data_IF_809341248118
#
_entry.id   IF_809341248118
#
_cell.length_a   1.000
_cell.length_b   1.000
_cell.length_c   1.000
_cell.angle_alpha   90.00
_cell.angle_beta   90.00
_cell.angle_gamma   90.00
#
_symmetry.space_group_name_H-M   'P 1'
#
loop_
_entity.id
_entity.type
_entity.pdbx_description
1 polymer ?
#
# COMPACT_ATOMS: atom_id res chain seq x y z
N UNK A 1 25.32 20.18 18.20
CA UNK A 1 24.32 19.97 17.40
C UNK A 1 24.20 18.30 17.29
N UNK A 2 23.32 18.06 17.93
CA UNK A 2 22.77 16.26 17.89
C UNK A 2 22.20 16.15 16.83
N UNK A 3 22.54 15.83 15.71
CA UNK A 3 21.45 15.19 14.62
C UNK A 3 20.99 14.35 14.75
N UNK A 4 19.45 14.20 14.26
CA UNK A 4 18.78 12.60 14.50
C UNK A 4 19.69 11.48 13.47
N UNK A 5 20.06 10.47 14.91
CA UNK A 5 20.72 8.98 13.94
C UNK A 5 19.57 8.63 13.03
N UNK A 6 19.66 8.94 11.68
CA UNK A 6 19.11 8.57 10.59
C UNK A 6 19.85 7.02 10.60
N UNK A 7 19.32 5.76 10.85
CA UNK A 7 20.18 4.48 10.64
C UNK A 7 20.02 4.32 9.07
N UNK A 8 20.92 4.14 7.74
CA UNK A 8 20.98 4.61 6.62
C UNK A 8 21.62 3.34 6.20
N UNK A 9 22.34 2.41 6.88
CA UNK A 9 23.12 1.22 7.16
C UNK A 9 22.72 0.39 5.64
N UNK A 10 23.13 -0.03 4.64
CA UNK A 10 22.76 -0.85 3.21
C UNK A 10 23.09 -2.31 4.34
N UNK A 11 24.47 -2.98 4.87
CA UNK A 11 24.71 -4.03 4.66
C UNK A 11 24.29 -4.58 5.82
N UNK A 12 23.31 -4.28 7.07
CA UNK A 12 22.69 -5.48 8.08
C UNK A 12 21.72 -5.87 7.67
N UNK A 13 20.94 -5.29 6.71
CA UNK A 13 19.12 -5.98 6.05
C UNK A 13 19.45 -6.45 4.49
N UNK A 14 20.64 -6.70 4.02
CA UNK A 14 21.14 -7.66 2.99
C UNK A 14 20.08 -8.92 2.76
N UNK A 15 19.84 -9.02 1.60
CA UNK A 15 18.81 -10.61 1.36
C UNK A 15 20.16 -11.43 1.13
N UNK A 16 20.22 -12.31 2.59
CA UNK A 16 20.98 -13.85 2.39
C UNK A 16 21.03 -14.03 1.58
N UNK A 17 21.78 -14.90 0.68
CA UNK A 17 21.94 -15.73 -0.56
C UNK A 17 21.31 -17.08 -0.02
N UNK A 18 20.74 -17.51 0.99
CA UNK A 18 19.94 -18.75 1.82
C UNK A 18 19.16 -18.54 1.72
N UNK A 19 18.06 -18.22 1.52
CA UNK A 19 16.66 -17.64 1.21
C UNK A 19 16.05 -18.85 0.30
N UNK A 20 15.08 -20.11 0.80
CA UNK A 20 14.50 -20.69 0.37
C UNK A 20 13.03 -20.57 0.33
N UNK A 21 12.75 -20.24 -1.55
CA UNK A 21 11.82 -20.11 -1.08
C UNK A 21 10.69 -21.08 -1.61
N UNK A 22 9.31 -21.42 -1.26
CA UNK A 22 8.45 -22.77 -1.73
C UNK A 22 8.27 -22.04 -3.05
N UNK A 23 8.26 -23.55 -4.28
CA UNK A 23 8.08 -24.00 -5.35
C UNK A 23 6.80 -22.74 -5.92
N UNK A 24 6.73 -22.63 -6.87
CA UNK A 24 5.30 -21.79 -7.62
C UNK A 24 4.40 -23.26 -8.35
N UNK A 25 3.74 -23.31 -8.17
CA UNK A 25 2.51 -23.52 -8.16
C UNK A 25 2.39 -24.27 -10.48
N UNK A 26 2.56 -23.19 -10.42
CA UNK A 26 2.62 -22.50 -12.14
C UNK A 26 3.47 -21.49 -12.65
N UNK A 27 4.37 -21.94 -13.81
CA UNK A 27 4.96 -21.04 -14.24
C UNK A 27 4.36 -19.90 -14.87
N UNK A 28 3.20 -19.55 -14.26
CA UNK A 28 2.38 -17.82 -14.80
C UNK A 28 3.07 -16.81 -14.37
N UNK A 29 3.20 -15.94 -15.77
CA UNK A 29 4.01 -14.62 -15.26
C UNK A 29 3.37 -13.78 -14.22
N UNK A 30 3.99 -13.08 -13.68
CA UNK A 30 3.62 -12.14 -12.99
C UNK A 30 3.93 -10.32 -12.86
N UNK A 31 2.86 -10.02 -13.07
CA UNK A 31 3.11 -8.25 -13.05
C UNK A 31 2.88 -8.26 -11.61
N UNK A 32 4.30 -7.54 -11.26
CA UNK A 32 4.44 -6.98 -10.08
C UNK A 32 3.56 -5.57 -9.95
N UNK A 33 2.82 -4.83 -9.42
CA UNK A 33 2.60 -4.20 -9.62
C UNK A 33 2.70 -3.02 -7.95
N UNK A 34 3.51 -2.08 -8.56
CA UNK A 34 3.75 -0.55 -7.58
C UNK A 34 2.87 0.18 -7.55
N UNK A 35 2.41 0.97 -6.56
CA UNK A 35 1.81 2.41 -6.38
C UNK A 35 2.32 2.85 -7.79
N UNK A 36 3.91 3.34 -8.08
CA UNK A 36 4.54 4.55 -8.30
C UNK A 36 4.61 5.76 -7.30
N UNK A 37 5.93 6.42 -7.66
CA UNK A 37 6.53 7.56 -7.16
C UNK A 37 7.42 7.98 -7.84
N UNK A 38 6.85 9.71 -7.23
CA UNK A 38 7.81 10.87 -8.22
C UNK A 38 8.98 10.80 -8.18
N UNK A 39 9.51 10.46 -7.06
CA UNK A 39 10.83 9.74 -6.70
C UNK A 39 11.26 8.97 -7.06
N UNK A 40 12.53 9.38 -8.40
CA UNK A 40 13.48 8.10 -9.18
C UNK A 40 14.35 6.94 -8.09
N UNK A 41 14.41 7.09 -6.78
CA UNK A 41 14.75 6.15 -6.15
C UNK A 41 13.79 5.38 -5.47
N UNK A 42 12.87 5.90 -4.77
CA UNK A 42 11.50 5.32 -4.52
C UNK A 42 10.84 4.13 -5.99
N UNK A 43 11.01 4.79 -7.00
CA UNK A 43 10.35 4.01 -8.50
C UNK A 43 12.06 2.71 -8.96
N UNK A 44 13.21 3.45 -8.43
CA UNK A 44 14.31 2.15 -8.79
C UNK A 44 13.96 0.95 -7.72
N UNK A 45 13.91 1.42 -6.45
CA UNK A 45 13.63 0.58 -5.11
C UNK A 45 12.85 -0.60 -5.70
N UNK A 46 11.40 -0.15 -6.37
CA UNK A 46 10.45 -1.59 -6.62
C UNK A 46 11.02 -2.22 -7.69
N UNK A 47 11.32 -1.89 -9.17
CA UNK A 47 12.46 -2.35 -10.00
C UNK A 47 13.51 -3.17 -9.20
N UNK A 48 14.25 -2.89 -8.41
CA UNK A 48 15.32 -3.54 -7.64
C UNK A 48 14.60 -4.89 -7.02
N UNK A 49 13.63 -4.98 -6.35
CA UNK A 49 12.71 -5.84 -5.69
C UNK A 49 12.23 -6.73 -6.47
N UNK A 50 12.00 -6.54 -7.80
CA UNK A 50 11.20 -7.08 -8.54
C UNK A 50 12.70 -7.54 -9.13
N UNK A 51 13.59 -7.38 -9.54
CA UNK A 51 14.81 -7.46 -9.67
C UNK A 51 15.45 -8.57 -9.17
N UNK A 52 15.34 -8.37 -7.41
CA UNK A 52 15.64 -9.55 -6.71
C UNK A 52 14.61 -10.93 -6.30
N UNK A 53 13.60 -10.73 -6.51
CA UNK A 53 12.24 -11.00 -6.67
C UNK A 53 12.61 -12.63 -7.33
N UNK A 54 13.19 -11.74 -9.29
CA UNK A 54 13.10 -12.85 -10.16
C UNK A 54 14.32 -13.72 -9.90
N UNK A 55 15.13 -13.32 -9.16
CA UNK A 55 16.81 -13.86 -8.89
C UNK A 55 16.67 -15.20 -8.09
N UNK A 56 15.04 -15.29 -7.01
CA UNK A 56 15.15 -16.28 -6.20
C UNK A 56 14.74 -17.76 -7.51
N UNK A 57 13.89 -17.32 -8.26
CA UNK A 57 13.15 -18.22 -9.33
C UNK A 57 13.12 -17.80 -10.68
N UNK A 58 13.88 -18.39 -11.65
CA UNK A 58 13.56 -18.02 -12.66
C UNK A 58 12.53 -19.19 -13.62
N UNK A 59 12.07 -19.87 -12.90
CA UNK A 59 10.34 -20.56 -14.05
C UNK A 59 9.66 -19.48 -14.54
N UNK A 60 9.36 -18.65 -14.23
CA UNK A 60 8.53 -17.52 -14.85
C UNK A 60 9.25 -16.32 -14.82
N UNK A 61 8.57 -14.93 -16.03
CA UNK A 61 8.77 -13.69 -15.87
C UNK A 61 8.06 -12.88 -14.71
N UNK A 62 9.05 -12.01 -14.19
CA UNK A 62 8.28 -10.81 -12.87
C UNK A 62 8.61 -9.45 -13.97
N UNK A 63 7.25 -9.12 -14.33
CA UNK A 63 6.89 -7.88 -15.27
C UNK A 63 6.89 -6.73 -13.89
N UNK A 64 7.93 -5.88 -13.52
CA UNK A 64 7.28 -4.78 -12.45
C UNK A 64 6.21 -3.93 -13.45
N UNK A 65 5.78 -3.16 -12.76
CA UNK A 65 4.88 -2.11 -13.23
C UNK A 65 4.26 -0.92 -12.24
N UNK A 66 3.41 0.00 -12.45
CA UNK A 66 3.00 0.83 -11.77
C UNK A 66 2.23 1.48 -12.03
N UNK A 67 0.99 1.69 -11.06
CA UNK A 67 -0.85 2.21 -11.05
C UNK A 67 -0.39 3.39 -11.51
N UNK A 68 0.41 3.88 -11.11
CA UNK A 68 0.09 5.67 -11.17
C UNK A 68 1.50 6.16 -11.81
N UNK A 69 2.09 7.39 -12.02
CA UNK A 69 3.14 8.42 -11.02
C UNK A 69 4.27 8.37 -11.76
N UNK A 70 4.38 7.05 -12.66
CA UNK A 70 5.88 6.51 -13.34
C UNK A 70 5.41 5.32 -14.26
N UNK A 71 6.36 4.81 -14.82
CA UNK A 71 5.99 3.96 -15.96
C UNK A 71 7.14 2.96 -15.63
N UNK A 72 7.31 1.48 -16.12
CA UNK A 72 5.89 1.45 -16.81
C UNK A 72 4.67 1.17 -16.22
N UNK A 73 3.79 1.39 -17.23
CA UNK A 73 2.51 1.36 -16.64
C UNK A 73 1.68 -0.18 -16.87
N UNK A 74 0.65 -0.66 -15.94
CA UNK A 74 0.09 -1.47 -16.50
C UNK A 74 -0.11 -2.34 -17.38
N UNK A 75 -0.93 -1.40 -18.15
CA UNK A 75 -1.18 -1.72 -19.48
C UNK A 75 0.41 -2.54 -19.90
N UNK A 76 1.07 -1.51 -20.15
CA UNK A 76 2.31 -2.08 -20.84
C UNK A 76 2.93 -3.21 -20.37
N UNK A 77 3.24 -3.68 -18.94
CA UNK A 77 3.19 -5.03 -18.37
C UNK A 77 2.62 -6.15 -18.81
N UNK A 78 0.99 -5.64 -19.23
CA UNK A 78 0.31 -6.57 -19.84
C UNK A 78 0.35 -7.06 -21.51
N UNK A 79 0.78 -5.90 -22.05
CA UNK A 79 1.10 -6.01 -23.50
C UNK A 79 2.57 -6.80 -23.68
N UNK A 80 3.65 -6.47 -22.98
CA UNK A 80 4.57 -7.61 -22.67
C UNK A 80 4.66 -9.34 -22.21
N UNK A 81 3.86 -8.91 -21.54
CA UNK A 81 3.16 -10.59 -21.28
C UNK A 81 2.76 -11.18 -22.46
N UNK A 82 1.29 -10.69 -23.16
CA UNK A 82 1.27 -11.09 -24.49
C UNK A 82 1.60 -10.64 -25.35
N UNK A 83 2.57 -10.40 -25.95
CA UNK A 83 4.05 -9.83 -26.63
C UNK A 83 4.78 -11.56 -26.52
N UNK A 84 4.99 -11.97 -25.60
CA UNK A 84 5.37 -13.18 -25.07
C UNK A 84 4.80 -14.62 -25.06
N UNK A 85 3.47 -14.05 -25.69
CA UNK A 85 2.47 -15.88 -25.63
C UNK A 85 1.64 -15.79 -24.82
N UNK A 86 1.35 -14.71 -23.21
CA UNK A 86 1.27 -15.41 -22.05
C UNK A 86 -0.58 -14.70 -22.05
N UNK A 87 -1.18 -16.02 -22.15
CA UNK A 87 -2.83 -16.08 -21.62
C UNK A 87 -3.22 -15.92 -20.48
N UNK A 88 -2.67 -16.25 -19.44
CA UNK A 88 -2.93 -16.19 -18.07
C UNK A 88 -1.60 -15.48 -17.08
N UNK A 89 -1.99 -14.38 -16.56
CA UNK A 89 -1.30 -13.34 -15.88
C UNK A 89 -1.49 -13.56 -14.43
N UNK A 90 -0.75 -14.08 -13.65
CA UNK A 90 -0.82 -13.16 -12.28
C UNK A 90 -0.35 -11.80 -11.79
N UNK A 91 -1.49 -11.45 -11.06
CA UNK A 91 -1.39 -9.68 -11.06
C UNK A 91 -1.62 -9.39 -9.79
N UNK A 92 -0.37 -8.87 -9.25
CA UNK A 92 0.21 -8.97 -7.77
C UNK A 92 0.32 -7.33 -7.19
N UNK A 93 -0.59 -6.94 -6.08
CA UNK A 93 -0.19 -5.31 -5.75
C UNK A 93 0.96 -5.20 -4.59
N UNK A 94 2.25 -4.79 -4.73
CA UNK A 94 2.78 -4.85 -3.66
C UNK A 94 2.65 -3.22 -2.83
N UNK A 95 1.78 -3.46 -1.91
CA UNK A 95 1.11 -2.32 -1.48
C UNK A 95 0.92 -3.22 0.02
N UNK A 96 0.96 -1.91 1.33
CA UNK A 96 1.19 -2.63 2.74
C UNK A 96 -0.22 -2.52 2.74
N UNK A 97 -1.31 -2.07 2.52
CA UNK A 97 -2.76 -2.18 3.14
C UNK A 97 -4.06 -1.54 1.76
N UNK A 98 -5.04 -2.95 1.73
CA UNK A 98 -5.86 -2.76 0.71
C UNK A 98 -6.66 -1.30 1.20
N UNK A 99 -6.41 -0.04 0.67
CA UNK A 99 -7.18 1.12 0.21
C UNK A 99 -7.77 1.23 -1.05
N UNK A 100 -8.32 1.97 -1.70
CA UNK A 100 -8.75 2.53 -2.74
C UNK A 100 -7.87 1.93 -3.93
N UNK A 101 -6.56 2.08 -3.88
CA UNK A 101 -5.59 1.36 -5.16
C UNK A 101 -5.93 -0.12 -5.22
N UNK A 102 -6.02 -1.00 -4.20
CA UNK A 102 -6.10 -2.00 -4.34
C UNK A 102 -7.39 -2.85 -4.46
N UNK A 103 -8.25 -1.64 -3.33
CA UNK A 103 -9.88 -2.66 -3.90
C UNK A 103 -10.63 -2.12 -5.06
N UNK A 104 -10.16 -0.68 -6.06
CA UNK A 104 -10.71 -0.35 -7.17
C UNK A 104 -9.74 -0.03 -8.35
N UNK A 105 -8.73 0.87 -7.78
CA UNK A 105 -8.17 1.50 -9.16
C UNK A 105 -7.05 0.22 -9.78
N UNK A 106 -6.39 -0.46 -9.12
CA UNK A 106 -5.96 -1.65 -9.68
C UNK A 106 -6.46 -2.52 -11.01
N UNK A 107 -8.07 -2.92 -9.95
CA UNK A 107 -8.91 -3.89 -10.97
C UNK A 107 -9.36 -3.10 -12.25
N UNK A 108 -9.58 -1.54 -12.24
CA UNK A 108 -10.28 -0.90 -13.17
C UNK A 108 -8.86 -1.20 -14.43
N UNK A 109 -7.77 -0.74 -14.03
CA UNK A 109 -6.78 -0.73 -14.96
C UNK A 109 -6.46 -2.16 -15.80
N UNK A 110 -6.70 -3.52 -14.85
CA UNK A 110 -6.39 -4.54 -15.14
C UNK A 110 -8.06 -5.03 -16.16
N UNK A 111 -9.18 -4.58 -15.90
CA UNK A 111 -10.18 -4.50 -16.52
C UNK A 111 -10.10 -3.62 -17.99
N UNK A 112 -9.73 -2.44 -18.29
CA UNK A 112 -9.06 -1.53 -19.58
C UNK A 112 -8.11 -2.61 -20.19
N UNK A 113 -7.06 -3.05 -19.68
CA UNK A 113 -6.43 -3.80 -20.23
C UNK A 113 -6.89 -5.49 -20.90
N UNK A 114 -7.67 -5.50 -19.72
CA UNK A 114 -8.58 -6.86 -20.66
C UNK A 114 -9.32 -6.39 -22.03
N UNK A 115 -10.21 -5.36 -22.32
CA UNK A 115 -10.40 -4.67 -23.36
C UNK A 115 -9.71 -4.90 -24.36
N UNK A 116 -8.60 -4.17 -24.17
CA UNK A 116 -7.54 -4.48 -25.55
C UNK A 116 -6.77 -6.08 -25.48
N UNK A 117 -7.03 -6.94 -24.59
CA UNK A 117 -6.81 -8.80 -24.98
C UNK A 117 -7.66 -8.85 -24.51
N UNK A 118 -8.55 -9.32 -25.21
CA UNK A 118 -10.24 -10.37 -24.33
C UNK A 118 -9.96 -11.55 -24.02
N UNK A 119 -8.30 -12.68 -24.86
CA UNK A 119 -8.19 -13.54 -24.42
C UNK A 119 -7.03 -13.99 -23.12
N UNK A 120 -6.80 -12.99 -22.52
CA UNK A 120 -6.30 -12.50 -20.85
C UNK A 120 -7.41 -13.27 -19.86
N UNK A 121 -6.68 -14.27 -19.21
CA UNK A 121 -7.06 -14.09 -17.82
C UNK A 121 -5.91 -13.66 -16.32
N UNK A 122 -6.67 -12.82 -15.70
CA UNK A 122 -6.11 -12.30 -14.56
C UNK A 122 -6.47 -12.69 -13.40
N UNK A 123 -4.90 -13.66 -12.52
CA UNK A 123 -5.36 -14.12 -11.52
C UNK A 123 -5.13 -12.93 -10.55
N UNK A 124 -6.05 -12.21 -9.85
CA UNK A 124 -5.45 -11.04 -9.50
C UNK A 124 -5.07 -11.45 -7.72
N UNK A 125 -4.41 -10.99 -6.93
CA UNK A 125 -3.72 -11.24 -5.16
C UNK A 125 -4.23 -9.86 -4.71
N UNK A 126 -3.80 -10.83 -3.22
CA UNK A 126 -4.37 -9.70 -2.21
C UNK A 126 -2.53 -8.96 -1.94
N UNK A 127 -2.96 -7.08 -1.85
CA UNK A 127 -1.74 -6.71 -0.84
C UNK A 127 -1.06 -7.61 0.54
N UNK A 128 -0.05 -7.13 0.40
CA UNK A 128 1.03 -7.64 1.87
C UNK A 128 0.24 -8.10 3.38
N UNK A 129 -0.34 -6.98 3.62
CA UNK A 129 -1.43 -6.87 4.77
C UNK A 129 -0.51 -6.79 5.72
N UNK A 130 -0.93 -7.25 6.91
CA UNK A 130 -0.53 -8.13 8.30
C UNK A 130 0.19 -9.17 7.98
N UNK A 131 1.72 -9.54 8.14
CA UNK A 131 2.13 -10.89 7.99
C UNK A 131 3.25 -10.98 8.95
N UNK A 132 3.39 -11.89 9.44
CA UNK A 132 3.83 -12.66 10.37
C UNK A 132 5.49 -11.52 10.20
N UNK A 133 5.51 -11.92 9.06
CA UNK A 133 7.85 -12.06 8.62
C UNK A 133 7.41 -11.01 8.58
N UNK A 134 6.78 -9.60 8.57
CA UNK A 134 6.57 -7.82 8.40
C UNK A 134 6.91 -8.08 10.54
N UNK A 135 6.19 -8.43 10.86
CA UNK A 135 6.04 -8.39 12.51
C UNK A 135 7.91 -8.73 12.76
N UNK A 136 8.22 -10.29 12.55
CA UNK A 136 9.19 -10.52 12.88
C UNK A 136 10.70 -9.36 12.04
N UNK A 137 10.56 -8.81 10.70
CA UNK A 137 11.51 -7.85 10.37
C UNK A 137 11.48 -6.59 11.47
N UNK A 138 10.26 -6.40 11.70
CA UNK A 138 10.29 -4.98 12.68
C UNK A 138 10.45 -5.32 14.19
N UNK A 139 10.32 -6.66 14.77
CA UNK A 139 11.16 -6.73 16.23
C UNK A 139 12.66 -6.76 15.79
N UNK A 140 13.25 -8.06 14.65
CA UNK A 140 14.92 -7.82 14.13
C UNK A 140 15.72 -6.77 14.35
N UNK A 141 15.14 -5.68 13.86
CA UNK A 141 15.00 -4.11 13.92
C UNK A 141 15.13 -3.50 14.84
N UNK A 142 13.80 -3.58 15.87
CA UNK A 142 13.92 -3.15 17.45
C UNK A 142 14.77 -3.75 18.25
N UNK A 143 15.36 -5.17 18.33
CA UNK A 143 16.57 -6.00 18.77
C UNK A 143 18.13 -5.38 18.33
N UNK A 144 18.28 -5.01 17.01
CA UNK A 144 19.28 -4.22 17.01
C UNK A 144 19.41 -2.20 17.27
N UNK A 145 18.42 -2.09 18.13
CA UNK A 145 18.59 -1.09 18.79
C UNK A 145 18.40 -1.08 20.33
N UNK A 146 18.96 -2.40 20.96
CA UNK A 146 19.29 -2.75 22.00
C UNK A 146 21.20 -2.87 22.18
N UNK A 147 21.12 -2.99 20.88
CA UNK A 147 22.74 -3.18 21.37
C UNK A 147 23.60 -2.14 21.25
N UNK A 148 25.31 -2.22 22.21
CA UNK A 148 25.63 -0.80 22.20
C UNK A 148 26.34 0.24 21.00
N UNK A 149 25.91 -0.39 20.06
CA UNK A 149 26.24 0.27 18.78
C UNK A 149 25.20 1.53 18.17
N UNK A 150 24.11 0.84 18.90
CA UNK A 150 22.68 1.88 18.38
C UNK A 150 21.89 2.42 19.77
N UNK A 151 22.70 1.91 20.97
CA UNK A 151 22.09 2.56 22.75
C UNK A 151 23.52 2.41 23.03
N UNK A 152 24.20 3.24 23.15
CA UNK A 152 25.20 4.13 23.66
C UNK A 152 25.17 4.37 24.86
N UNK A 153 23.95 4.96 25.40
CA UNK A 153 23.75 5.89 26.66
C UNK A 153 22.58 4.84 27.63
N UNK A 154 22.42 3.33 27.07
CA UNK A 154 21.88 2.17 27.57
C UNK A 154 20.69 2.88 27.74
N UNK A 155 20.22 3.43 26.97
CA UNK A 155 18.57 3.57 27.41
C UNK A 155 18.17 2.22 27.55
N UNK A 156 17.03 1.78 28.42
CA UNK A 156 16.18 1.25 28.81
C UNK A 156 14.71 1.01 28.10
N UNK A 157 14.07 -0.33 27.59
CA UNK A 157 12.87 0.11 26.73
C UNK A 157 11.86 0.23 27.36
N UNK A 158 11.73 0.19 28.71
CA UNK A 158 10.86 1.08 29.57
C UNK A 158 10.85 2.68 29.55
N UNK A 159 11.67 3.36 29.46
CA UNK A 159 11.82 4.59 29.21
C UNK A 159 12.02 4.87 27.85
N UNK A 160 11.36 4.26 26.76
CA UNK A 160 11.50 4.25 25.00
C UNK A 160 10.12 4.44 25.05
N UNK A 161 9.88 5.35 24.03
CA UNK A 161 8.67 5.28 23.19
C UNK A 161 8.64 4.74 21.86
N UNK A 162 7.73 3.95 21.34
CA UNK A 162 7.34 3.63 19.64
C UNK A 162 6.63 4.66 19.23
N UNK A 163 7.44 5.45 17.88
CA UNK A 163 6.09 6.55 16.88
C UNK A 163 6.28 5.44 15.99
N UNK A 164 5.31 4.64 15.72
CA UNK A 164 4.47 3.79 14.76
C UNK A 164 4.29 4.99 13.45
N UNK A 165 5.04 5.03 12.73
CA UNK A 165 4.02 6.36 11.38
C UNK A 165 4.00 5.36 9.73
N UNK A 166 2.61 5.41 9.74
CA UNK A 166 1.53 5.11 8.81
C UNK A 166 1.60 6.23 7.34
N UNK A 167 1.21 5.99 6.27
CA UNK A 167 1.19 6.69 5.11
C UNK A 167 -0.41 7.45 5.37
N UNK A 168 -1.05 6.58 5.88
CA UNK A 168 -2.50 7.17 5.70
C UNK A 168 -3.05 6.34 4.73
N UNK A 169 -4.70 6.36 4.42
CA UNK A 169 -5.25 6.08 3.13
C UNK A 169 -6.71 6.79 3.63
N UNK A 170 -7.22 7.06 2.63
CA UNK A 170 -8.62 7.46 2.60
C UNK A 170 -9.89 6.37 2.66
N UNK A 171 -9.54 5.13 3.21
CA UNK A 171 -9.73 3.81 3.36
C UNK A 171 -9.89 3.55 5.19
N UNK A 172 -10.68 4.01 6.31
CA UNK A 172 -10.69 3.61 7.73
C UNK A 172 -10.16 2.20 7.66
N UNK A 173 -10.86 1.30 7.37
CA UNK A 173 -10.18 -0.20 7.38
C UNK A 173 -8.62 -0.42 7.20
N UNK A 174 -7.87 -0.07 6.33
CA UNK A 174 -6.50 0.31 5.99
C UNK A 174 -5.74 1.14 7.26
N UNK A 175 -6.78 2.04 7.40
CA UNK A 175 -5.75 2.77 8.43
C UNK A 175 -6.35 2.34 9.87
N UNK A 176 -7.12 1.02 10.48
CA UNK A 176 -7.21 0.08 11.36
C UNK A 176 -5.82 -0.65 11.69
N UNK A 177 -5.54 -1.08 10.52
CA UNK A 177 -4.58 -2.31 9.99
C UNK A 177 -3.30 -1.42 10.66
N UNK A 178 -3.00 -0.25 10.31
CA UNK A 178 -1.64 0.43 11.05
C UNK A 178 -1.57 0.44 12.92
N UNK A 179 -3.20 0.48 13.29
CA UNK A 179 -3.21 0.81 14.59
C UNK A 179 -2.78 -0.70 15.33
N UNK A 180 -3.54 -1.94 14.63
CA UNK A 180 -2.99 -3.12 14.76
C UNK A 180 -1.90 -3.90 14.65
N UNK A 181 -1.22 -3.38 13.42
CA UNK A 181 0.19 -3.90 13.64
C UNK A 181 1.11 -3.28 14.54
N UNK A 182 0.85 -1.63 14.88
CA UNK A 182 1.72 -1.08 15.40
C UNK A 182 1.77 -1.90 16.92
N UNK A 183 0.06 -2.03 17.58
CA UNK A 183 -0.39 -2.82 18.73
C UNK A 183 0.58 -4.38 18.80
N UNK A 184 0.99 -4.64 17.73
CA UNK A 184 1.38 -6.16 18.05
C UNK A 184 2.39 -6.09 17.84
N UNK A 185 3.43 -5.08 17.34
CA UNK A 185 4.97 -4.76 17.63
C UNK A 185 5.22 -4.58 18.99
N UNK A 186 4.20 -3.81 19.70
CA UNK A 186 4.60 -3.19 20.59
C UNK A 186 4.47 -4.17 21.94
N UNK A 187 2.98 -5.67 21.32
CA UNK A 187 2.53 -6.42 22.43
C UNK A 187 4.24 -7.29 23.24
N UNK A 188 4.61 -7.29 24.03
CA UNK A 188 5.65 -7.99 24.74
C UNK A 188 6.50 -7.92 24.56
N UNK A 189 6.75 -6.42 24.02
CA UNK A 189 8.30 -5.58 23.45
C UNK A 189 9.32 -5.12 24.45
N UNK A 190 8.24 -4.82 25.79
CA UNK A 190 8.79 -4.02 27.08
C UNK A 190 9.58 -2.36 26.96
N UNK A 191 8.74 -2.17 25.12
CA UNK A 191 8.99 -0.59 25.61
C UNK A 191 7.81 0.53 25.93
N UNK A 192 8.03 1.22 27.01
CA UNK A 192 7.06 1.92 27.33
C UNK A 192 5.65 2.11 27.33
N UNK A 193 5.58 2.51 25.40
CA UNK A 193 4.32 2.25 24.75
C UNK A 193 4.73 2.67 23.70
N UNK A 194 3.55 2.64 22.43
CA UNK A 194 3.62 2.98 20.97
C UNK A 194 2.54 3.93 21.00
N UNK A 195 2.98 5.15 19.85
CA UNK A 195 2.31 6.06 19.60
C UNK A 195 2.05 5.70 18.13
N UNK A 196 0.90 5.84 17.82
CA UNK A 196 0.60 6.18 16.23
C UNK A 196 -0.17 7.09 15.48
N UNK A 197 0.64 7.37 13.98
CA UNK A 197 0.41 8.78 13.48
C UNK A 197 0.88 8.35 12.03
N UNK A 198 0.23 9.31 11.30
CA UNK A 198 0.42 9.53 9.88
C UNK A 198 1.24 10.40 9.35
N UNK A 199 1.98 10.30 8.41
CA UNK A 199 2.45 11.72 7.20
C UNK A 199 1.64 12.36 6.17
N UNK A 200 0.37 11.06 5.75
CA UNK A 200 -0.48 11.48 4.84
C UNK A 200 -2.00 11.21 5.26
N UNK A 201 -2.82 12.00 4.34
CA UNK A 201 -4.28 11.40 4.50
C UNK A 201 -4.99 11.31 5.71
N UNK A 202 -5.02 10.53 6.24
CA UNK A 202 -5.39 10.71 7.81
C UNK A 202 -4.54 11.39 9.03
N UNK A 203 -5.06 11.23 10.27
CA UNK A 203 -4.60 11.64 10.91
C UNK A 203 -5.32 10.52 12.51
N UNK A 204 -4.10 10.63 13.62
CA UNK A 204 -3.03 12.53 13.63
C UNK A 204 -2.16 12.08 12.95
N UNK A 205 -1.42 13.48 12.53
CA UNK A 205 -0.49 13.94 12.09
C UNK A 205 0.73 13.53 12.81
N UNK A 206 1.74 13.32 12.24
CA UNK A 206 3.55 12.68 12.13
C UNK A 206 3.65 14.18 13.65
N UNK A 207 3.70 15.25 13.72
CA UNK A 207 3.82 16.54 14.85
C UNK A 207 3.02 16.09 15.70
N UNK A 208 2.04 15.97 16.04
CA UNK A 208 1.02 15.29 16.62
C UNK A 208 0.98 14.17 17.54
N UNK A 209 1.93 13.16 16.46
CA UNK A 209 2.46 11.74 17.13
C UNK A 209 3.53 12.20 17.89
N UNK A 210 4.76 12.84 17.40
CA UNK A 210 6.05 12.88 18.50
C UNK A 210 4.96 14.11 20.00
N UNK A 211 4.37 14.96 19.65
CA UNK A 211 3.68 15.81 20.88
C UNK A 211 3.17 14.52 21.53
N UNK A 212 2.55 13.81 21.39
CA UNK A 212 1.39 12.99 22.39
C UNK A 212 2.53 11.79 23.04
N UNK A 213 3.82 11.51 21.99
CA UNK A 213 4.91 10.81 22.25
C UNK A 213 5.61 11.33 23.77
N UNK A 214 5.84 12.66 23.50
CA UNK A 214 6.54 13.14 24.87
C UNK A 214 5.49 13.24 26.13
N UNK A 215 4.18 12.92 26.04
CA UNK A 215 3.23 12.97 27.58
C UNK A 215 3.91 11.46 28.11
N UNK A 216 4.46 10.43 28.28
CA UNK A 216 4.69 9.60 28.63
C UNK A 216 6.44 9.94 29.22
N UNK A 217 7.02 11.11 28.84
CA UNK A 217 7.77 11.63 29.47
C UNK A 217 9.12 10.96 29.13
N UNK A 218 9.44 10.29 27.76
CA UNK A 218 10.70 9.25 27.36
C UNK A 218 11.74 9.45 27.64
N UNK A 219 12.94 9.10 27.33
CA UNK A 219 14.35 9.61 27.34
C UNK A 219 14.76 9.12 25.56
N UNK A 220 13.76 8.34 25.01
CA UNK A 220 14.20 7.87 23.62
C UNK A 220 12.85 7.91 22.98
N UNK A 221 12.78 8.06 21.55
CA UNK A 221 11.53 8.04 20.95
C UNK A 221 11.99 7.10 19.59
N UNK A 222 11.48 6.32 19.28
CA UNK A 222 11.75 5.17 17.74
C UNK A 222 11.00 5.52 16.91
N UNK A 223 11.32 6.37 16.17
CA UNK A 223 10.35 6.39 14.89
C UNK A 223 10.60 5.02 13.81
N UNK A 224 9.54 4.13 13.53
CA UNK A 224 9.00 3.31 13.02
C UNK A 224 8.36 4.10 11.35
N UNK A 225 8.81 4.44 10.51
CA UNK A 225 8.46 4.22 9.28
C UNK A 225 7.70 3.20 8.72
N UNK A 226 6.18 3.01 8.92
CA UNK A 226 5.89 1.68 7.95
C UNK A 226 5.64 1.87 6.42
N UNK A 227 6.73 1.89 5.65
CA UNK A 227 6.78 1.93 4.21
C UNK A 227 7.68 0.70 3.43
N UNK A 228 7.33 0.55 2.75
CA UNK A 228 8.37 -0.63 1.37
C UNK A 228 9.46 -0.06 1.24
N UNK A 229 8.91 1.04 0.31
CA UNK A 229 9.99 2.05 0.10
C UNK A 229 10.63 3.54 0.45
N UNK A 230 11.60 4.13 -0.09
CA UNK A 230 12.13 5.40 0.26
C UNK A 230 11.15 6.29 -1.04
N UNK A 231 10.93 7.65 -0.52
CA UNK A 231 10.30 8.44 -1.32
C UNK A 231 10.32 9.64 -1.02
N UNK A 232 9.36 10.64 -1.37
CA UNK A 232 9.13 12.27 -0.74
C UNK A 232 8.27 11.71 0.70
N UNK A 233 7.20 10.87 0.76
CA UNK A 233 7.28 11.08 2.36
C UNK A 233 7.94 10.36 3.35
N UNK A 234 9.47 9.44 2.87
CA UNK A 234 10.05 8.88 3.64
C UNK A 234 11.03 9.61 3.88
N UNK A 235 11.22 10.66 3.27
CA UNK A 235 12.35 11.92 3.40
C UNK A 235 11.83 12.96 4.42
N UNK A 236 10.08 13.28 3.76
CA UNK A 236 9.89 14.11 5.09
C UNK A 236 9.88 13.60 6.40
N UNK A 237 9.33 12.27 6.50
CA UNK A 237 9.30 11.85 8.02
C UNK A 237 10.97 11.86 8.54
N UNK A 238 11.91 12.04 7.95
CA UNK A 238 13.11 11.81 8.42
C UNK A 238 13.24 13.51 9.14
N UNK A 239 12.50 14.38 8.03
CA UNK A 239 12.89 16.01 8.37
C UNK A 239 12.47 16.18 8.90
N UNK A 240 11.28 15.57 9.79
CA UNK A 240 10.43 16.32 11.02
C UNK A 240 11.25 15.29 11.82
N UNK A 241 11.80 14.23 11.91
CA UNK A 241 12.35 13.42 12.84
C UNK A 241 13.94 14.12 13.34
N UNK A 242 14.37 14.85 12.43
CA UNK A 242 15.90 15.38 12.91
C UNK A 242 15.56 17.00 13.01
N UNK A 243 14.16 17.40 12.45
CA UNK A 243 14.07 18.71 13.36
C UNK A 243 13.54 18.47 14.77
N UNK A 244 12.91 17.52 14.64
CA UNK A 244 12.21 17.22 16.79
C UNK A 244 13.46 16.84 17.72
N UNK A 245 14.28 16.36 16.90
CA UNK A 245 15.70 16.09 18.12
C UNK A 245 16.71 17.36 17.97
N UNK A 246 16.37 18.27 17.47
CA UNK A 246 16.86 19.66 17.06
C UNK A 246 16.33 20.31 18.76
N UNK A 247 15.00 20.80 18.32
CA UNK A 247 13.67 20.99 19.36
C UNK A 247 13.74 20.70 20.72
N UNK A 248 14.52 19.56 20.89
CA UNK A 248 14.03 19.08 22.05
C UNK A 248 15.47 18.21 22.54
N UNK A 249 16.45 18.71 22.56
CA UNK A 249 17.82 17.89 22.98
C UNK A 249 17.87 16.72 23.79
N UNK A 250 17.09 17.05 24.98
CA UNK A 250 16.73 16.08 26.01
C UNK A 250 16.03 14.55 25.46
N UNK A 251 15.74 14.60 24.94
CA UNK A 251 14.78 13.51 24.36
C UNK A 251 15.88 12.28 23.14
N UNK A 252 16.00 11.32 23.23
CA UNK A 252 16.85 10.92 22.02
C UNK A 252 15.91 10.54 21.00
N UNK A 253 15.74 10.74 19.66
CA UNK A 253 15.33 10.55 18.53
C UNK A 253 16.00 9.87 17.39
N UNK A 254 15.53 8.54 17.52
CA UNK A 254 15.98 7.83 16.28
C UNK A 254 15.03 7.22 15.21
N UNK A 255 15.04 7.49 14.23
CA UNK A 255 14.16 7.63 13.11
C UNK A 255 14.85 5.66 11.85
N UNK A 256 14.18 5.05 12.25
CA UNK A 256 14.59 3.58 11.25
C UNK A 256 14.11 4.08 10.07
N UNK A 257 15.34 3.34 8.83
CA UNK A 257 14.80 3.29 7.44
C UNK A 257 13.04 2.47 7.30
N UNK A 258 12.59 3.28 5.42
CA UNK A 258 11.66 1.76 5.48
C UNK A 258 12.29 0.81 5.47
N UNK A 259 11.29 -0.05 5.54
CA UNK A 259 11.40 -1.84 5.46
C UNK A 259 12.35 -2.29 4.07
N UNK A 260 12.78 -1.81 3.17
CA UNK A 260 13.59 -2.37 1.76
C UNK A 260 13.15 -3.07 1.03
N UNK A 261 14.44 -3.76 0.52
CA UNK A 261 14.06 -5.16 0.13
C UNK A 261 14.93 -6.19 1.01
N UNK A 262 14.00 -6.96 1.69
CA UNK A 262 14.10 -7.95 2.95
C UNK A 262 13.80 -9.24 2.49
N UNK A 263 14.15 -10.53 3.17
CA UNK A 263 14.11 -11.60 2.64
C UNK A 263 12.56 -12.41 3.82
N UNK A 264 11.88 -11.18 4.53
CA UNK A 264 10.84 -11.49 5.51
C UNK A 264 9.69 -10.75 4.08
N UNK A 265 10.07 -9.58 3.20
CA UNK A 265 9.33 -9.28 2.21
C UNK A 265 8.95 -10.21 1.21
N UNK A 266 10.04 -10.74 0.31
CA UNK A 266 10.35 -11.88 -0.61
C UNK A 266 9.64 -13.10 -0.08
N UNK A 267 9.41 -13.34 1.24
CA UNK A 267 8.53 -14.29 1.62
C UNK A 267 7.12 -14.35 1.77
N UNK A 268 7.06 -12.84 1.86
CA UNK A 268 5.78 -12.28 2.06
C UNK A 268 5.07 -12.71 0.56
N UNK A 269 6.17 -11.64 -0.93
CA UNK A 269 5.53 -11.55 -1.54
C UNK A 269 5.08 -13.06 -2.47
N UNK A 270 6.29 -14.18 -1.69
CA UNK A 270 6.08 -15.51 -2.46
C UNK A 270 4.94 -16.21 -2.00
N UNK A 271 4.90 -16.12 -0.70
CA UNK A 271 3.18 -16.17 -0.35
C UNK A 271 1.96 -15.81 -1.07
N UNK A 272 2.04 -14.71 -1.02
CA UNK A 272 0.77 -13.86 -1.80
C UNK A 272 0.52 -14.27 -3.16
N UNK A 273 1.76 -14.88 -3.74
CA UNK A 273 1.98 -15.41 -5.01
C UNK A 273 1.44 -16.85 -4.90
N UNK A 274 1.49 -17.64 -4.19
CA UNK A 274 0.76 -18.83 -4.07
C UNK A 274 -0.73 -18.80 -4.35
N UNK A 275 -0.80 -17.70 -3.35
CA UNK A 275 -2.52 -17.52 -3.07
C UNK A 275 -3.07 -17.29 -3.95
N UNK A 276 -2.16 -16.66 -4.75
CA UNK A 276 -3.15 -15.78 -6.30
C UNK A 276 -3.05 -17.06 -7.19
N UNK A 277 -2.06 -17.83 -7.56
CA UNK A 277 -1.74 -18.97 -8.29
C UNK A 277 -2.80 -20.46 -8.05
N UNK A 278 -3.10 -20.51 -7.19
CA UNK A 278 -3.89 -21.93 -6.32
C UNK A 278 -5.72 -21.42 -6.30
N UNK A 279 -5.57 -20.01 -6.24
CA UNK A 279 -6.42 -19.78 -5.68
C UNK A 279 -7.07 -19.42 -4.78
N UNK A 280 -6.69 -19.51 -3.64
CA UNK A 280 -6.70 -19.28 -2.08
C UNK A 280 -6.91 -17.90 -1.59
N UNK A 281 -6.76 -16.28 -2.36
CA UNK A 281 -6.48 -15.32 -2.20
C UNK A 281 -8.01 -14.90 -1.33
N UNK A 282 -7.86 -14.78 -0.10
CA UNK A 282 -9.00 -14.43 0.82
C UNK A 282 -8.64 -12.87 1.42
N UNK A 283 -9.82 -12.40 0.79
CA UNK A 283 -9.99 -10.69 1.18
C UNK A 283 -11.28 -10.71 2.78
N UNK A 284 -10.67 -9.93 3.36
CA UNK A 284 -11.76 -9.24 4.33
C UNK A 284 -13.06 -8.39 3.70
N UNK A 285 -13.40 -8.68 3.04
CA UNK A 285 -14.76 -7.83 2.22
C UNK A 285 -15.64 -6.94 3.35
N UNK A 286 -16.05 -7.62 4.34
CA UNK A 286 -17.40 -7.47 5.26
C UNK A 286 -17.52 -6.07 5.47
N UNK A 287 -16.23 -5.18 5.67
CA UNK A 287 -16.37 -3.65 6.50
C UNK A 287 -16.03 -3.14 5.24
N UNK A 288 -15.93 -3.62 3.88
CA UNK A 288 -15.31 -2.54 2.84
C UNK A 288 -16.30 -1.40 2.04
N UNK A 289 -16.47 -0.35 2.49
CA UNK A 289 -16.89 0.85 2.42
C UNK A 289 -17.69 0.84 0.88
N UNK A 290 -16.23 0.21 -0.19
CA UNK A 290 -16.49 0.05 -1.61
C UNK A 290 -18.29 -0.63 -1.61
N UNK A 291 -17.85 -1.82 -1.31
CA UNK A 291 -19.02 -3.16 -1.06
C UNK A 291 -20.03 -2.98 -0.69
N UNK A 292 -20.29 -1.87 0.24
CA UNK A 292 -20.92 -1.43 1.02
C UNK A 292 -22.22 -0.64 0.19
N UNK A 293 -21.24 0.35 -0.63
CA UNK A 293 -21.94 1.30 -1.38
C UNK A 293 -22.55 0.44 -2.45
N UNK A 294 -21.75 -0.83 -2.82
CA UNK A 294 -22.37 -1.22 -4.27
C UNK A 294 -23.71 -1.98 -3.64
N UNK A 295 -24.11 -2.32 -2.73
CA UNK A 295 -24.33 -3.43 -1.94
C UNK A 295 -26.12 -2.11 -1.79
N UNK A 296 -25.91 -0.78 -1.24
CA UNK A 296 -26.73 0.30 -0.73
C UNK A 296 -27.66 0.70 -2.45
N UNK A 297 -26.36 0.60 -3.64
CA UNK A 297 -27.16 1.18 -5.06
C UNK A 297 -27.72 0.20 -5.34
N UNK A 298 -27.71 -1.12 -5.44
CA UNK A 298 -28.20 -2.05 -6.06
C UNK A 298 -29.86 -2.44 -4.99
N UNK A 299 -29.65 -1.82 -3.70
CA UNK A 299 -30.85 -2.16 -3.07
C UNK A 299 -32.17 -0.90 -3.41
N UNK A 300 -31.03 0.28 -3.74
CA UNK A 300 -31.89 1.58 -4.32
C UNK A 300 -32.83 1.10 -5.26
N UNK A 301 -32.35 0.44 -6.96
CA UNK A 301 -32.49 -0.06 -7.76
C UNK A 301 -33.79 -1.17 -7.76
N UNK A 302 -34.15 -1.84 -6.21
CA UNK A 302 -35.17 -2.73 -6.39
C UNK A 302 -36.12 -2.04 -5.89
N UNK A 303 -36.38 -1.03 -5.58
CA UNK A 303 -38.11 0.14 -5.10
C UNK A 303 -39.23 0.33 -6.19
N UNK A 304 -38.92 -0.09 -7.80
CA UNK A 304 -40.15 -0.10 -8.71
C UNK A 304 -40.74 -1.33 -8.37
N UNK A 305 -41.98 -1.03 -7.70
CA UNK A 305 -43.10 -1.68 -7.83
C UNK A 305 -43.51 -2.38 -9.41
N UNK A 306 -43.10 -3.79 -9.63
CA UNK A 306 -43.97 -3.96 -11.16
C UNK A 306 -45.34 -4.51 -10.90
N UNK A 307 -46.15 -3.56 -10.60
CA UNK A 307 -48.02 -4.00 -10.31
C UNK A 307 -48.06 -4.20 -11.66
N UNK A 308 -48.09 -5.70 -11.68
CA UNK A 308 -48.35 -5.88 -13.63
C UNK A 308 -50.03 -6.32 -13.34
N UNK A 309 -50.75 -5.32 -13.66
CA UNK A 309 -51.98 -4.92 -14.71
C UNK A 309 -52.15 -5.42 -16.19
N UNK A 310 -52.68 -6.46 -16.23
CA UNK A 310 -53.19 -7.28 -16.99
C UNK A 310 -52.95 -6.62 -18.71
N UNK A 311 -53.32 -7.16 -19.62
CA UNK A 311 -54.24 -7.86 -20.83
C UNK A 311 -53.46 -6.88 -22.29
N UNK A 312 -53.65 -7.48 -23.16
CA UNK A 312 -53.20 -8.23 -24.25
C UNK A 312 -53.75 -6.72 -25.32
N UNK A 313 -52.67 -7.02 -26.74
CA UNK A 313 -53.18 -5.97 -27.15
C UNK A 313 -51.97 -5.92 -28.59
N UNK A 314 -52.00 -6.91 -30.03
CA UNK A 314 -51.80 -7.03 -31.18
C UNK A 314 -51.52 -5.85 -32.08
N UNK A 315 -50.60 -4.92 -32.35
CA UNK A 315 -50.19 -4.31 -33.94
C UNK A 315 -48.73 -3.85 -34.28
N UNK A 316 -48.67 -4.06 -35.17
CA UNK A 316 -47.24 -3.71 -35.59
C UNK A 316 -47.40 -2.50 -36.18
N UNK A 317 -46.82 -1.33 -36.21
CA UNK A 317 -46.42 -0.36 -37.16
C UNK A 317 -44.77 0.09 -36.94
N UNK A 318 -43.60 -0.46 -37.86
CA UNK A 318 -42.56 0.18 -37.75
C UNK A 318 -42.57 2.00 -38.14
N UNK A 319 -41.60 1.85 -37.13
CA UNK A 319 -40.86 3.71 -38.03
C UNK A 319 -39.63 3.41 -37.25
N UNK A 320 -38.69 3.41 -38.47
CA UNK A 320 -37.06 4.08 -37.93
C UNK A 320 -37.42 5.47 -38.15
N UNK A 321 -36.37 5.68 -36.70
CA UNK A 321 -35.07 6.92 -37.05
C UNK A 321 -33.70 6.16 -35.81
N UNK A 322 -32.46 6.81 -37.23
CA UNK A 322 -31.80 6.20 -37.33
C UNK A 322 -31.06 7.89 -36.15
N UNK A 323 -30.84 7.35 -34.83
CA UNK A 323 -29.70 8.22 -34.41
C UNK A 323 -28.36 7.40 -33.62
N UNK A 324 -27.42 7.61 -34.94
CA UNK A 324 -25.86 6.93 -34.76
C UNK A 324 -25.46 8.38 -33.92
N UNK A 325 -25.74 8.23 -31.88
CA UNK A 325 -24.88 8.80 -31.16
C UNK A 325 -23.51 7.89 -31.15
N UNK A 326 -22.57 8.04 -31.91
CA UNK A 326 -21.00 8.00 -31.25
C UNK A 326 -20.79 9.08 -30.12
N UNK A 327 -21.00 8.68 -28.84
CA UNK A 327 -20.27 8.95 -27.87
C UNK A 327 -18.82 8.84 -27.82
N UNK A 328 -17.93 9.13 -28.46
CA UNK A 328 -16.81 9.29 -28.04
C UNK A 328 -16.30 9.93 -27.30
N UNK A 329 -16.09 9.36 -25.45
CA UNK A 329 -15.74 9.81 -24.01
C UNK A 329 -13.86 9.48 -24.28
N UNK A 330 -13.42 10.57 -24.55
CA UNK A 330 -11.92 10.73 -24.68
C UNK A 330 -12.35 11.29 -23.49
N UNK A 331 -11.84 10.42 -22.13
CA UNK A 331 -11.20 10.88 -20.65
C UNK A 331 -9.87 11.23 -21.18
N UNK A 332 -9.88 12.77 -21.45
CA UNK A 332 -8.27 13.69 -21.43
C UNK A 332 -8.59 13.86 -19.73
N UNK A 333 -7.81 13.00 -19.37
CA UNK A 333 -7.04 13.78 -17.88
C UNK A 333 -6.20 14.75 -18.06
N UNK A 334 -6.66 16.03 -18.91
CA UNK A 334 -6.26 17.24 -18.61
C UNK A 334 -5.35 17.70 -17.09
N UNK A 335 -4.40 17.34 -16.72
CA UNK A 335 -3.79 18.25 -15.48
C UNK A 335 -2.25 18.79 -15.95
N UNK A 336 -2.86 20.04 -16.01
CA UNK A 336 -2.27 21.17 -16.22
C UNK A 336 -1.99 21.42 -14.48
N UNK A 337 -0.94 21.57 -13.92
CA UNK A 337 -0.94 23.16 -12.81
C UNK A 337 0.62 22.20 -12.45
N UNK A 338 1.38 23.59 -12.27
CA UNK A 338 2.43 23.81 -11.37
C UNK A 338 2.18 24.43 -9.84
N UNK A 339 2.17 24.07 -8.96
CA UNK A 339 1.56 24.39 -7.89
C UNK A 339 0.75 23.76 -7.24
N UNK A 340 1.45 23.09 -5.74
CA UNK A 340 1.17 22.81 -4.59
C UNK A 340 -0.73 22.41 -4.68
N UNK A 341 -1.68 21.52 -4.98
CA UNK A 341 -2.80 21.59 -4.73
C UNK A 341 -2.79 20.91 -3.16
N UNK A 342 -3.76 21.80 -2.31
CA UNK A 342 -4.32 21.96 -0.99
C UNK A 342 -4.18 20.66 -0.69
N UNK A 343 -3.96 19.94 0.41
CA UNK A 343 -4.18 18.54 0.84
C UNK A 343 -5.31 18.72 1.19
N UNK A 344 -6.19 17.82 0.89
CA UNK A 344 -7.73 17.93 0.97
C UNK A 344 -7.99 17.54 2.33
N UNK A 345 -7.09 16.70 2.81
CA UNK A 345 -7.43 16.05 4.16
C UNK A 345 -6.47 16.91 5.66
N UNK A 346 -5.96 17.88 4.94
CA UNK A 346 -5.74 19.17 5.40
C UNK A 346 -5.81 19.16 7.42
N UNK A 347 -7.64 19.55 6.85
CA UNK A 347 -8.03 19.86 8.09
C UNK A 347 -9.04 18.33 8.42
N UNK A 348 -9.08 18.16 9.69
CA UNK A 348 -9.78 17.13 10.70
C UNK A 348 -11.06 17.03 10.76
N UNK A 349 -11.88 18.23 10.48
CA UNK A 349 -13.29 18.42 10.32
C UNK A 349 -13.54 17.60 8.89
N UNK A 350 -13.35 18.52 7.64
CA UNK A 350 -13.01 18.34 6.12
C UNK A 350 -12.25 16.68 5.96
N UNK A 351 -11.79 16.01 6.71
CA UNK A 351 -11.10 14.72 6.92
C UNK A 351 -12.56 13.76 7.28
N UNK A 352 -13.27 14.23 8.45
CA UNK A 352 -14.44 13.15 8.76
C UNK A 352 -15.43 13.12 8.10
N UNK A 353 -15.58 14.56 7.36
CA UNK A 353 -16.85 14.14 6.27
C UNK A 353 -16.25 13.21 5.30
N UNK A 354 -15.47 13.46 4.59
CA UNK A 354 -15.02 12.67 3.16
C UNK A 354 -14.65 11.00 3.84
N UNK A 355 -14.03 10.95 4.74
CA UNK A 355 -13.65 9.06 4.89
C UNK A 355 -14.64 8.05 4.69
N UNK A 356 -15.48 8.17 4.72
CA UNK A 356 -16.89 7.17 4.19
C UNK A 356 -17.20 7.15 2.91
N UNK A 357 -16.87 8.33 2.14
CA UNK A 357 -17.56 8.22 0.96
C UNK A 357 -16.94 7.26 -0.01
N UNK A 358 -17.73 7.00 -1.47
CA UNK A 358 -16.70 6.25 -2.18
C UNK A 358 -16.86 7.26 -3.16
N UNK A 359 -15.70 7.08 -4.16
CA UNK A 359 -14.96 8.30 -5.19
C UNK A 359 -16.18 8.12 -6.36
#
# INVERSE_FOLDING_TARGET
MTTAQILTHPGVFDVDQSLTLPPLPHGRPLLLIGHGSRDAQGRQNVLDFATAYQALDASRPVIPCFLELTEPTIQDGVDRCVEAGYTDISALPVLLFAARHNKFDVTNELDRARQRHPQVTFHYGRHFGIAPEILDLWRDRLAQLDTPTYNPHQVERKDTVLLFVGRGASDPDANGDVYKLARMVWEGSGYNTVETCFIGITHPRLEEGFRRARLYQPKRIIVLPYFLFTGVLMKKIQDIAAQQQGDHPETEVICLPEMGIHQQLLGVMRRREIETQTGSVAMNCEMCKFRLAAFEANSASHGHDHSHGHEHGHGDHAHGHSHGHTHGHSHGHGHHHEGEMPDPYAEPAQYHDRIWQVP
#
